data_IF_941811142896
#
_entry.id   IF_941811142896
#
_cell.length_a   1.000
_cell.length_b   1.000
_cell.length_c   1.000
_cell.angle_alpha   90.00
_cell.angle_beta   90.00
_cell.angle_gamma   90.00
#
_symmetry.space_group_name_H-M   'P 1'
#
loop_
_entity.id
_entity.type
_entity.pdbx_description
1 polymer ?
#
# COMPACT_ATOMS: atom_id res chain seq x y z
N UNK A 1 -32.03 -20.33 -13.43
CA UNK A 1 -30.67 -21.31 -13.75
C UNK A 1 -29.38 -20.08 -13.46
N UNK A 2 -28.77 -19.60 -12.85
CA UNK A 2 -28.26 -18.87 -12.12
C UNK A 2 -26.37 -18.94 -12.42
N UNK A 3 -25.78 -17.85 -13.38
CA UNK A 3 -24.84 -18.63 -13.80
C UNK A 3 -23.39 -18.56 -12.56
N UNK A 4 -22.86 -19.98 -12.13
CA UNK A 4 -21.70 -19.93 -11.62
C UNK A 4 -20.36 -18.68 -11.86
N UNK A 5 -20.05 -18.25 -10.78
CA UNK A 5 -18.63 -17.94 -11.46
C UNK A 5 -17.62 -18.65 -12.00
N UNK A 6 -17.83 -18.78 -13.38
CA UNK A 6 -16.39 -18.81 -14.00
C UNK A 6 -15.36 -18.05 -13.59
N UNK A 7 -14.00 -18.24 -13.13
CA UNK A 7 -13.10 -18.00 -13.04
C UNK A 7 -12.68 -18.43 -14.85
N UNK A 8 -12.12 -17.32 -15.16
CA UNK A 8 -11.99 -17.53 -16.53
C UNK A 8 -10.22 -17.52 -16.59
N UNK A 9 -9.87 -18.78 -16.39
CA UNK A 9 -8.43 -18.91 -16.47
C UNK A 9 -7.77 -18.44 -17.78
N UNK A 10 -7.09 -17.45 -17.87
CA UNK A 10 -6.44 -17.01 -19.34
C UNK A 10 -5.27 -17.62 -19.03
N UNK A 11 -4.98 -18.42 -20.21
CA UNK A 11 -3.91 -19.21 -20.58
C UNK A 11 -2.09 -18.05 -21.07
N UNK A 12 -1.37 -17.94 -20.31
CA UNK A 12 -0.35 -17.36 -21.02
C UNK A 12 0.77 -18.61 -21.77
N UNK A 13 1.03 -18.54 -22.35
CA UNK A 13 2.31 -19.96 -23.21
C UNK A 13 3.66 -19.42 -22.85
N UNK A 14 4.56 -20.65 -22.03
CA UNK A 14 5.42 -20.58 -21.61
C UNK A 14 6.57 -19.89 -23.45
N UNK A 15 6.24 -19.71 -24.10
CA UNK A 15 6.99 -19.17 -25.31
C UNK A 15 6.71 -17.79 -25.76
N UNK A 16 5.82 -17.20 -24.85
CA UNK A 16 6.09 -15.83 -24.66
C UNK A 16 6.72 -15.25 -23.61
N UNK A 17 7.74 -15.76 -23.04
CA UNK A 17 9.09 -15.18 -22.37
C UNK A 17 9.97 -14.47 -23.66
N UNK A 18 9.60 -13.03 -23.51
CA UNK A 18 10.19 -12.42 -24.82
C UNK A 18 11.62 -12.61 -24.19
N UNK A 19 12.64 -12.47 -24.89
CA UNK A 19 14.07 -12.58 -24.62
C UNK A 19 14.49 -10.99 -24.07
N UNK A 20 15.54 -11.51 -22.76
CA UNK A 20 16.14 -10.26 -22.14
C UNK A 20 17.21 -9.64 -23.20
N UNK A 21 16.64 -8.81 -23.81
CA UNK A 21 17.15 -7.62 -24.69
C UNK A 21 16.57 -6.04 -24.84
N UNK A 22 15.59 -5.48 -23.89
CA UNK A 22 15.42 -4.34 -24.60
C UNK A 22 16.55 -2.84 -23.28
N UNK A 23 17.81 -2.48 -23.99
CA UNK A 23 17.88 -1.18 -23.88
C UNK A 23 17.28 -0.08 -24.28
N UNK A 24 16.82 0.87 -23.42
CA UNK A 24 15.86 2.19 -22.97
C UNK A 24 13.73 1.12 -23.28
N UNK A 25 13.58 1.81 -21.97
CA UNK A 25 12.22 1.34 -22.13
C UNK A 25 11.48 1.80 -23.24
N UNK A 26 10.00 1.58 -24.15
CA UNK A 26 9.68 2.64 -24.98
C UNK A 26 8.95 3.68 -24.33
N UNK A 27 9.28 4.25 -25.57
CA UNK A 27 8.12 5.34 -25.41
C UNK A 27 6.55 5.06 -25.04
N UNK A 28 6.26 6.05 -23.87
CA UNK A 28 4.70 5.42 -22.75
C UNK A 28 3.94 5.26 -23.77
N UNK A 29 3.15 4.02 -24.35
CA UNK A 29 1.95 3.83 -25.65
C UNK A 29 0.57 4.56 -24.83
N UNK A 30 0.44 4.91 -23.52
CA UNK A 30 -0.61 5.69 -22.74
C UNK A 30 -0.18 7.11 -23.24
N UNK A 31 -1.34 7.98 -23.46
CA UNK A 31 -1.51 9.47 -23.66
C UNK A 31 -1.28 10.19 -22.34
N UNK A 32 -0.76 11.60 -22.10
CA UNK A 32 -0.58 12.16 -21.05
C UNK A 32 -2.19 12.35 -19.88
N UNK A 33 -1.93 11.72 -18.85
CA UNK A 33 -3.42 11.82 -17.95
C UNK A 33 -4.23 13.02 -17.95
N UNK A 34 -5.39 12.76 -17.52
CA UNK A 34 -6.16 14.32 -17.23
C UNK A 34 -5.34 14.64 -16.31
N UNK A 35 -6.08 16.40 -16.07
CA UNK A 35 -5.75 17.12 -14.76
C UNK A 35 -6.57 16.85 -13.85
N UNK A 36 -6.11 16.61 -12.75
CA UNK A 36 -7.02 16.36 -11.63
C UNK A 36 -7.77 17.40 -11.83
N UNK A 37 -9.56 16.94 -11.49
CA UNK A 37 -10.56 17.58 -11.11
C UNK A 37 -10.94 18.06 -9.68
N UNK A 38 -10.48 17.83 -8.42
CA UNK A 38 -10.76 17.70 -7.18
C UNK A 38 -12.21 18.38 -6.70
N UNK A 39 -13.12 19.17 -7.42
CA UNK A 39 -14.01 20.19 -7.10
C UNK A 39 -15.29 19.50 -7.66
N UNK A 40 -15.44 18.79 -8.54
CA UNK A 40 -16.48 17.76 -9.34
C UNK A 40 -17.85 17.95 -8.46
N UNK A 41 -17.34 16.84 -7.19
CA UNK A 41 -18.46 16.33 -6.40
C UNK A 41 -18.88 16.74 -5.69
N UNK A 42 -19.91 17.62 -5.58
CA UNK A 42 -20.67 18.12 -4.50
C UNK A 42 -20.75 17.83 -3.06
N UNK A 43 -20.67 16.58 -2.34
CA UNK A 43 -19.94 16.28 -1.26
C UNK A 43 -18.44 16.41 -0.97
N UNK A 44 -17.97 16.93 -1.67
CA UNK A 44 -15.92 17.50 -1.47
C UNK A 44 -15.79 19.04 -1.36
N UNK A 45 -15.00 19.04 -0.86
CA UNK A 45 -15.03 20.69 -0.06
C UNK A 45 -13.33 20.77 -0.05
N UNK A 46 -13.04 22.37 -0.48
CA UNK A 46 -11.95 22.47 0.05
C UNK A 46 -11.49 23.39 1.49
N UNK A 47 -12.23 23.48 2.37
CA UNK A 47 -12.64 23.53 3.43
C UNK A 47 -12.25 22.92 4.35
N UNK A 48 -11.25 22.94 5.41
CA UNK A 48 -11.09 22.12 6.47
C UNK A 48 -12.28 21.58 7.32
N UNK A 49 -12.61 20.84 7.74
CA UNK A 49 -13.71 20.24 8.70
C UNK A 49 -13.08 21.42 10.27
N UNK A 50 -14.31 21.77 10.49
CA UNK A 50 -14.06 22.84 11.27
C UNK A 50 -14.21 22.17 12.46
N UNK A 51 -15.16 20.94 13.10
CA UNK A 51 -15.50 20.21 14.50
C UNK A 51 -14.34 19.40 14.75
N UNK A 52 -14.48 19.14 15.85
CA UNK A 52 -13.70 18.52 16.81
C UNK A 52 -12.32 18.09 16.26
N UNK A 53 -12.93 16.41 15.83
CA UNK A 53 -12.67 15.23 15.63
C UNK A 53 -11.95 15.75 14.27
N UNK A 54 -12.49 15.90 12.84
CA UNK A 54 -12.41 16.10 11.87
C UNK A 54 -11.04 16.99 11.49
N UNK A 55 -11.12 17.73 12.57
CA UNK A 55 -10.22 19.64 12.76
C UNK A 55 -9.08 18.41 13.56
N UNK A 56 -8.98 17.35 14.32
CA UNK A 56 -7.82 17.03 14.95
C UNK A 56 -6.93 15.98 14.14
N UNK A 57 -7.92 15.19 13.19
CA UNK A 57 -7.50 13.99 12.15
C UNK A 57 -6.20 15.00 10.85
N UNK A 58 -6.90 15.93 10.70
CA UNK A 58 -6.13 17.12 9.81
C UNK A 58 -5.11 17.63 10.12
N UNK A 59 -5.22 17.65 10.94
CA UNK A 59 -4.01 18.51 11.68
C UNK A 59 -2.94 17.53 12.10
N UNK A 60 -3.35 16.34 12.48
CA UNK A 60 -2.25 14.87 13.01
C UNK A 60 -1.50 14.73 12.09
N UNK A 61 -2.21 14.37 10.96
CA UNK A 61 -2.32 13.64 9.75
C UNK A 61 -1.61 14.55 8.38
N UNK A 62 -2.00 15.70 8.19
CA UNK A 62 -1.76 16.47 7.45
C UNK A 62 -2.88 16.27 5.83
N UNK A 63 -3.75 15.57 6.64
CA UNK A 63 -4.54 15.58 5.29
C UNK A 63 -5.12 17.16 4.43
N UNK A 64 -5.22 16.47 3.51
CA UNK A 64 -5.26 17.20 1.98
C UNK A 64 -6.51 17.43 1.53
N UNK A 65 -7.11 18.56 1.02
CA UNK A 65 -8.21 18.62 0.48
C UNK A 65 -8.32 17.57 -0.82
N UNK A 66 -9.68 16.91 -1.63
CA UNK A 66 -10.85 17.70 -0.82
C UNK A 66 -10.66 16.62 0.30
N UNK A 67 -12.03 17.61 1.31
CA UNK A 67 -12.91 17.03 2.43
C UNK A 67 -14.06 16.40 1.67
N UNK A 68 -14.45 15.42 2.53
CA UNK A 68 -16.00 14.64 2.02
C UNK A 68 -16.66 15.39 3.70
N UNK A 69 -17.41 16.28 3.17
CA UNK A 69 -18.51 16.91 3.88
C UNK A 69 -19.14 16.21 4.44
N UNK A 70 -19.87 14.60 4.16
CA UNK A 70 -20.61 14.15 4.60
C UNK A 70 -20.07 13.00 5.42
N UNK A 71 -18.83 13.22 6.28
CA UNK A 71 -17.98 12.56 6.84
C UNK A 71 -18.75 12.72 8.33
N UNK A 72 -19.08 12.15 9.30
CA UNK A 72 -19.35 13.11 10.69
C UNK A 72 -18.47 12.45 11.54
N UNK A 73 -18.57 13.82 12.47
CA UNK A 73 -17.91 13.62 13.89
C UNK A 73 -17.87 12.46 14.97
N UNK A 74 -18.21 11.66 14.74
CA UNK A 74 -18.73 10.20 14.90
C UNK A 74 -17.58 9.23 14.13
N UNK A 75 -17.71 9.12 12.29
CA UNK A 75 -16.64 8.69 11.62
C UNK A 75 -15.26 9.72 12.00
N UNK A 76 -15.06 10.39 11.89
CA UNK A 76 -13.90 11.31 12.18
C UNK A 76 -12.68 10.34 13.57
N UNK A 77 -14.41 10.73 14.67
CA UNK A 77 -14.16 10.48 15.81
C UNK A 77 -13.12 8.60 15.99
N UNK A 78 -13.86 7.86 15.22
CA UNK A 78 -13.55 6.46 14.77
C UNK A 78 -12.54 6.42 13.85
N UNK A 79 -12.37 7.05 13.01
CA UNK A 79 -11.05 7.25 12.00
C UNK A 79 -9.50 7.59 12.89
N UNK A 80 -9.49 8.73 14.11
CA UNK A 80 -8.74 9.29 14.65
C UNK A 80 -8.37 8.13 15.54
N UNK A 81 -8.80 7.60 16.32
CA UNK A 81 -8.95 6.33 17.36
C UNK A 81 -8.29 4.72 16.59
N UNK A 82 -8.76 4.74 15.72
CA UNK A 82 -8.15 3.16 15.01
C UNK A 82 -6.68 3.69 14.62
N UNK A 83 -6.59 4.96 13.93
CA UNK A 83 -5.27 5.20 13.09
C UNK A 83 -4.27 6.00 14.51
N UNK A 84 -4.43 6.15 15.56
CA UNK A 84 -4.16 6.26 16.92
C UNK A 84 -3.45 5.37 17.50
N UNK A 85 -4.09 3.80 17.24
CA UNK A 85 -3.83 2.48 17.65
C UNK A 85 -3.14 2.11 17.15
N UNK A 86 -3.14 2.14 15.11
CA UNK A 86 -2.13 1.72 14.54
C UNK A 86 -0.53 2.54 14.78
N UNK A 87 -0.70 3.87 15.52
CA UNK A 87 0.52 4.75 15.81
C UNK A 87 1.11 4.30 16.74
N UNK A 88 0.43 3.58 17.89
CA UNK A 88 1.65 2.79 18.85
C UNK A 88 1.62 1.21 18.28
N UNK A 89 1.33 0.53 17.35
CA UNK A 89 1.69 -0.73 17.11
C UNK A 89 2.95 0.00 15.85
N UNK A 90 2.64 1.20 15.66
CA UNK A 90 4.59 1.60 14.85
C UNK A 90 4.67 2.30 15.40
N UNK A 91 5.05 2.35 17.03
CA UNK A 91 5.86 2.73 17.91
C UNK A 91 6.91 1.85 18.36
N UNK A 92 7.98 1.96 17.58
CA UNK A 92 9.24 1.38 18.60
C UNK A 92 9.55 1.24 19.91
N UNK A 93 9.51 0.29 20.52
CA UNK A 93 9.40 -0.58 21.60
C UNK A 93 8.29 -0.25 22.98
N UNK A 94 6.97 0.63 21.93
CA UNK A 94 5.70 -0.19 22.58
C UNK A 94 5.75 -1.49 22.61
N UNK A 95 4.81 -1.91 23.40
CA UNK A 95 4.31 -3.24 23.60
C UNK A 95 3.20 -3.74 22.87
N UNK A 96 2.40 -3.03 22.18
CA UNK A 96 1.61 -3.26 21.25
C UNK A 96 2.26 -3.37 19.63
N UNK A 97 3.52 -3.01 19.70
CA UNK A 97 4.89 -3.52 18.32
C UNK A 97 4.88 -4.93 18.12
N UNK A 98 4.44 -5.73 19.20
CA UNK A 98 5.33 -7.55 18.94
C UNK A 98 4.48 -7.57 18.12
N UNK A 99 3.05 -7.53 17.44
CA UNK A 99 2.39 -8.45 16.34
C UNK A 99 3.56 -7.71 15.07
N UNK A 100 4.34 -6.79 15.11
CA UNK A 100 4.82 -6.40 14.10
C UNK A 100 6.43 -6.27 14.32
N UNK A 101 6.94 -6.82 15.12
CA UNK A 101 8.06 -7.13 15.61
C UNK A 101 8.86 -8.46 14.98
N UNK A 102 8.02 -9.34 14.12
CA UNK A 102 8.15 -10.51 13.32
C UNK A 102 9.51 -11.28 14.10
N UNK A 103 9.16 -11.96 15.20
CA UNK A 103 10.31 -12.93 15.80
C UNK A 103 11.62 -13.79 15.22
N UNK A 104 10.93 -13.93 14.01
CA UNK A 104 11.88 -15.22 13.11
C UNK A 104 12.01 -14.43 11.64
N UNK A 105 11.80 -13.56 11.56
CA UNK A 105 12.28 -12.29 10.47
C UNK A 105 13.45 -11.84 11.05
N UNK A 106 14.70 -12.43 10.43
CA UNK A 106 16.14 -11.50 10.76
C UNK A 106 16.62 -10.23 10.06
N UNK A 107 15.11 -9.45 9.83
CA UNK A 107 14.56 -8.20 9.01
C UNK A 107 14.58 -6.90 9.68
N UNK A 108 15.08 -5.88 9.90
CA UNK A 108 14.48 -4.37 10.34
C UNK A 108 13.20 -4.35 9.79
N UNK A 109 12.09 -4.66 10.30
CA UNK A 109 10.53 -3.94 9.77
C UNK A 109 10.45 -2.60 10.19
N UNK A 110 10.90 -1.80 10.96
CA UNK A 110 10.78 -0.45 10.70
C UNK A 110 11.75 0.03 9.65
N UNK A 111 13.28 -0.74 8.89
CA UNK A 111 13.64 -0.08 7.89
C UNK A 111 13.11 -0.20 6.85
N UNK A 112 11.83 -1.59 6.69
CA UNK A 112 10.88 -2.10 5.26
C UNK A 112 9.73 -1.17 5.39
N UNK A 113 9.24 -1.06 6.58
CA UNK A 113 8.28 0.25 6.33
C UNK A 113 8.55 1.90 6.03
N UNK A 114 9.82 2.14 6.27
CA UNK A 114 10.86 3.55 6.11
C UNK A 114 10.49 3.46 4.52
N UNK A 115 11.43 2.35 3.53
CA UNK A 115 11.67 2.03 2.16
C UNK A 115 10.46 2.21 1.53
N UNK A 116 8.91 1.21 2.10
CA UNK A 116 7.62 1.33 1.47
C UNK A 116 7.09 2.25 1.12
N UNK A 117 7.42 3.43 2.41
CA UNK A 117 6.49 4.13 2.58
C UNK A 117 7.58 5.45 1.57
N UNK A 118 8.47 5.69 1.38
CA UNK A 118 9.41 6.39 0.37
C UNK A 118 8.87 5.82 -1.13
N UNK A 119 9.28 4.59 -1.55
CA UNK A 119 8.89 4.02 -2.79
C UNK A 119 7.12 4.46 -3.21
N UNK A 120 6.18 4.70 -1.95
CA UNK A 120 4.75 5.17 -2.49
C UNK A 120 4.80 6.72 -2.62
N UNK A 121 5.57 7.46 -2.00
CA UNK A 121 5.65 9.07 -1.95
C UNK A 121 6.71 9.16 -3.03
N UNK A 122 7.34 8.47 -3.53
CA UNK A 122 8.37 8.29 -4.96
C UNK A 122 7.45 8.56 -6.14
N UNK A 123 6.50 7.58 -6.14
CA UNK A 123 5.75 6.80 -6.81
C UNK A 123 5.09 8.34 -7.46
N UNK A 124 4.16 8.60 -6.33
CA UNK A 124 3.12 10.19 -6.85
C UNK A 124 4.13 11.26 -6.85
N UNK A 125 5.38 11.58 -6.88
CA UNK A 125 6.58 12.46 -7.13
C UNK A 125 6.76 12.41 -8.67
N UNK A 126 6.87 11.31 -9.06
CA UNK A 126 7.32 10.80 -10.27
C UNK A 126 6.02 11.22 -11.55
N UNK A 127 4.99 11.09 -10.86
CA UNK A 127 3.66 11.18 -11.87
C UNK A 127 3.87 12.23 -12.36
N UNK A 128 2.40 12.81 -13.46
CA UNK A 128 3.02 13.49 -14.67
C UNK A 128 1.69 14.65 -14.55
N UNK A 129 1.46 14.87 -13.04
CA UNK A 129 0.60 16.22 -12.56
C UNK A 129 1.27 17.23 -12.96
N UNK A 130 0.93 18.07 -13.55
CA UNK A 130 1.73 19.48 -13.50
C UNK A 130 1.81 20.11 -12.48
N UNK A 131 0.87 20.35 -11.22
CA UNK A 131 0.71 21.37 -10.06
C UNK A 131 1.97 20.51 -9.61
N UNK A 132 3.29 20.92 -9.55
CA UNK A 132 4.32 20.34 -8.79
C UNK A 132 4.28 20.47 -6.84
N UNK A 133 3.31 21.98 -6.35
CA UNK A 133 3.34 22.16 -5.45
C UNK A 133 2.49 21.30 -4.31
N UNK A 134 1.19 20.77 -5.65
CA UNK A 134 0.26 19.77 -5.28
C UNK A 134 0.62 18.54 -5.28
N UNK A 135 1.60 17.94 -6.15
CA UNK A 135 2.08 16.98 -6.35
C UNK A 135 3.31 16.63 -5.47
N UNK A 136 3.92 17.27 -4.63
CA UNK A 136 4.86 17.71 -3.49
C UNK A 136 3.75 17.26 -2.17
N UNK A 137 3.20 17.96 -2.02
CA UNK A 137 2.23 17.90 -0.70
C UNK A 137 1.70 16.44 -0.55
N UNK A 138 1.13 15.82 -1.90
CA UNK A 138 0.20 14.90 -1.73
C UNK A 138 1.85 13.56 -1.15
N UNK A 139 2.83 13.71 -2.38
CA UNK A 139 3.89 12.94 -1.79
C UNK A 139 4.33 12.94 -0.35
N UNK A 140 4.47 14.01 0.55
CA UNK A 140 4.70 14.07 1.33
C UNK A 140 3.96 13.74 2.65
N UNK A 141 2.25 14.29 2.54
CA UNK A 141 1.44 13.15 3.03
C UNK A 141 1.52 11.85 3.21
N UNK A 142 1.50 11.17 2.16
CA UNK A 142 1.41 9.70 1.84
C UNK A 142 2.78 9.58 2.49
N UNK A 143 3.81 9.64 2.74
CA UNK A 143 5.04 9.06 2.94
C UNK A 143 4.74 8.97 4.64
N UNK A 144 3.94 9.58 5.24
CA UNK A 144 3.58 8.92 6.76
C UNK A 144 2.09 8.43 6.66
N UNK A 145 1.46 7.94 5.54
CA UNK A 145 0.05 7.46 5.76
C UNK A 145 0.28 5.61 5.42
N UNK A 146 1.11 5.14 5.64
CA UNK A 146 1.36 3.42 5.47
C UNK A 146 1.38 3.26 7.34
N UNK A 147 0.98 1.88 7.27
CA UNK A 147 1.24 1.16 8.16
C UNK A 147 1.32 -0.12 8.46
N UNK A 148 1.99 -0.85 8.99
CA UNK A 148 1.69 -2.12 9.84
C UNK A 148 0.75 -2.36 10.84
N UNK A 149 0.18 -3.27 10.42
CA UNK A 149 -1.02 -4.13 10.64
C UNK A 149 -0.34 -5.34 11.82
N UNK A 150 0.21 -6.28 10.65
CA UNK A 150 0.69 -7.66 10.93
C UNK A 150 2.04 -8.06 10.40
N UNK A 151 3.13 -8.18 11.05
CA UNK A 151 4.10 -8.81 10.30
C UNK A 151 4.62 -10.18 10.61
N UNK A 152 4.53 -11.37 10.65
CA UNK A 152 4.74 -12.68 10.23
C UNK A 152 5.73 -13.22 9.41
N UNK A 153 6.41 -14.06 9.50
CA UNK A 153 7.38 -14.59 9.30
C UNK A 153 8.47 -15.61 9.20
N UNK A 154 9.37 -16.47 8.21
CA UNK A 154 10.38 -16.80 9.00
C UNK A 154 11.73 -17.19 8.05
N UNK A 155 12.85 -17.04 8.24
CA UNK A 155 14.19 -17.18 7.33
C UNK A 155 14.00 -18.97 7.13
N UNK A 156 15.19 -18.63 6.00
CA UNK A 156 15.49 -20.32 5.85
C UNK A 156 16.66 -21.02 6.70
N UNK A 157 16.15 -21.67 6.93
CA UNK A 157 17.30 -22.19 8.24
C UNK A 157 18.59 -21.92 8.16
N UNK A 158 19.30 -21.49 9.42
CA UNK A 158 20.71 -21.20 9.54
C UNK A 158 21.78 -20.19 8.18
N UNK A 159 21.29 -19.97 7.06
CA UNK A 159 21.62 -19.14 6.11
C UNK A 159 21.17 -17.66 5.47
N UNK A 160 21.79 -17.28 4.70
CA UNK A 160 21.86 -16.08 4.60
C UNK A 160 19.98 -15.55 5.04
N UNK A 161 19.76 -13.88 5.05
CA UNK A 161 18.54 -13.54 5.32
C UNK A 161 17.07 -13.50 4.69
N UNK A 162 17.14 -14.68 3.89
CA UNK A 162 15.98 -14.49 3.15
C UNK A 162 14.69 -15.66 3.22
N UNK A 163 14.11 -14.60 3.04
CA UNK A 163 12.67 -15.26 4.32
C UNK A 163 11.90 -16.71 3.37
N UNK A 164 11.77 -17.39 3.97
CA UNK A 164 11.04 -19.04 3.88
C UNK A 164 10.07 -18.64 3.28
N UNK A 165 9.25 -17.74 4.62
CA UNK A 165 7.68 -17.25 4.30
C UNK A 165 7.53 -15.81 4.67
N UNK A 166 6.94 -15.13 4.15
CA UNK A 166 5.98 -13.74 4.71
C UNK A 166 4.48 -14.17 4.52
N UNK A 167 4.16 -13.22 6.02
CA UNK A 167 2.30 -13.00 6.34
C UNK A 167 2.37 -11.88 6.30
N UNK A 168 2.00 -10.61 6.16
CA UNK A 168 2.17 -9.01 6.13
C UNK A 168 1.07 -8.64 5.92
N UNK A 169 0.24 -8.04 6.61
CA UNK A 169 -0.78 -6.98 6.67
C UNK A 169 -0.64 -5.65 6.44
N UNK A 170 -0.75 -4.47 5.74
CA UNK A 170 -1.08 -3.14 5.45
C UNK A 170 -1.99 -2.21 5.45
N UNK A 171 -1.83 -0.88 6.10
CA UNK A 171 -2.70 -0.12 5.78
C UNK A 171 -2.47 1.37 5.02
N UNK A 172 -2.64 1.59 4.17
CA UNK A 172 -2.28 2.97 3.80
C UNK A 172 -3.44 3.75 3.62
N UNK A 173 -3.55 4.96 4.07
CA UNK A 173 -4.54 6.21 4.74
C UNK A 173 -4.57 6.84 3.02
N UNK A 174 -5.61 7.36 2.30
CA UNK A 174 -5.88 8.19 1.59
C UNK A 174 -5.09 10.04 1.97
N UNK A 175 -4.12 10.38 1.24
CA UNK A 175 -3.97 11.80 1.55
C UNK A 175 -5.05 12.91 1.08
N UNK A 176 -5.94 12.15 1.49
CA UNK A 176 -6.88 13.35 0.88
C UNK A 176 -8.25 13.13 2.55
N UNK A 177 -8.77 14.51 2.82
CA UNK A 177 -9.90 13.92 4.21
C UNK A 177 -11.12 13.30 3.70
N UNK A 178 -11.02 12.30 2.84
CA UNK A 178 -11.69 11.41 2.12
C UNK A 178 -12.20 10.21 3.03
N UNK A 179 -11.74 10.03 4.21
CA UNK A 179 -11.82 9.12 4.96
C UNK A 179 -11.82 8.07 4.54
N UNK A 180 -10.73 7.21 3.20
CA UNK A 180 -10.49 6.34 2.86
C UNK A 180 -9.01 5.50 2.84
N UNK A 181 -9.00 4.40 2.90
CA UNK A 181 -7.51 3.83 2.87
C UNK A 181 -7.96 2.34 2.32
N UNK A 182 -6.19 1.82 2.27
CA UNK A 182 -6.31 0.52 0.91
C UNK A 182 -5.99 -0.16 1.95
N UNK A 183 -6.13 -1.42 2.48
CA UNK A 183 -5.92 -2.35 3.22
C UNK A 183 -5.04 -3.74 2.11
N UNK A 184 -3.65 -3.84 2.59
CA UNK A 184 -2.85 -5.01 1.78
C UNK A 184 -2.55 -5.84 2.32
N UNK A 185 -2.81 -7.46 1.36
CA UNK A 185 -2.07 -8.67 2.16
C UNK A 185 -1.05 -9.68 1.30
N UNK A 186 0.14 -9.22 1.98
CA UNK A 186 0.78 -10.64 1.26
C UNK A 186 1.16 -11.08 1.86
N UNK A 187 0.91 -12.23 1.05
CA UNK A 187 1.34 -13.90 1.54
C UNK A 187 2.90 -14.62 0.41
N UNK A 188 3.65 -14.83 1.23
CA UNK A 188 4.77 -15.46 0.69
C UNK A 188 5.51 -16.55 0.75
N UNK A 189 5.63 -18.10 -0.21
CA UNK A 189 6.48 -18.71 0.43
C UNK A 189 7.48 -19.19 -0.74
N UNK A 190 8.90 -18.96 -0.11
CA UNK A 190 9.45 -20.14 -1.08
C UNK A 190 10.63 -21.11 -0.50
N UNK A 191 10.50 -22.27 -0.81
CA UNK A 191 11.42 -23.13 -0.32
C UNK A 191 12.45 -24.38 -1.57
N UNK A 192 13.52 -24.15 -1.78
CA UNK A 192 14.33 -24.72 -2.50
C UNK A 192 14.18 -26.32 -1.89
N UNK A 193 13.82 -27.50 -2.94
CA UNK A 193 13.97 -28.86 -2.39
C UNK A 193 14.90 -29.52 -3.19
N UNK A 194 15.21 -30.76 -2.67
CA UNK A 194 16.29 -31.39 -3.86
C UNK A 194 15.92 -31.44 -5.07
N UNK A 195 14.58 -31.24 -5.39
CA UNK A 195 14.38 -32.03 -6.67
C UNK A 195 13.02 -30.80 -7.61
N UNK A 196 12.47 -30.19 -6.95
CA UNK A 196 11.87 -28.85 -7.01
C UNK A 196 11.70 -27.69 -6.25
N UNK A 197 11.34 -27.20 -6.65
CA UNK A 197 10.86 -25.74 -5.48
C UNK A 197 9.53 -25.89 -5.23
N UNK A 198 8.90 -25.10 -3.90
CA UNK A 198 7.83 -24.94 -3.34
C UNK A 198 7.70 -23.89 -3.26
N UNK A 199 6.88 -23.08 -4.25
CA UNK A 199 6.91 -21.50 -4.03
C UNK A 199 5.32 -20.99 -4.72
N UNK A 200 5.27 -20.22 -3.74
CA UNK A 200 3.57 -19.19 -3.59
C UNK A 200 4.04 -17.59 -3.52
N UNK A 201 3.64 -16.84 -3.87
CA UNK A 201 3.42 -15.27 -3.62
C UNK A 201 2.41 -14.72 -4.37
N UNK A 202 1.59 -14.44 -3.20
CA UNK A 202 0.02 -13.69 -3.65
C UNK A 202 0.07 -12.19 -2.57
N UNK A 203 -0.14 -11.10 -3.35
CA UNK A 203 -0.72 -9.48 -2.99
C UNK A 203 -2.43 -9.38 -3.30
N UNK A 204 -2.96 -9.20 -1.82
CA UNK A 204 -4.26 -8.62 -2.10
C UNK A 204 -4.24 -7.54 -1.41
N UNK A 205 -5.50 -6.54 -2.55
CA UNK A 205 -5.58 -5.02 -2.22
C UNK A 205 -7.03 -5.04 -1.82
N UNK A 206 -7.58 -4.93 -0.52
CA UNK A 206 -9.35 -4.22 -0.58
C UNK A 206 -9.14 -2.33 -0.09
N UNK A 207 -10.66 -2.20 -0.88
CA UNK A 207 -10.65 -0.79 -0.55
C UNK A 207 -11.31 -0.67 0.84
N UNK A 208 -11.27 0.49 1.62
CA UNK A 208 -12.17 0.79 2.91
C UNK A 208 -12.48 2.32 2.91
N UNK A 209 -13.75 2.17 3.49
CA UNK A 209 -14.66 3.31 3.70
C UNK A 209 -14.62 3.85 5.36
N UNK A 210 -14.78 5.35 5.43
CA UNK A 210 -14.52 5.42 7.16
C UNK A 210 -15.76 4.95 8.27
N UNK A 211 -16.68 3.89 7.43
CA UNK A 211 -17.36 3.33 8.19
C UNK A 211 -16.77 2.23 8.99
N UNK A 212 -16.12 1.74 8.05
CA UNK A 212 -15.38 0.54 8.47
C UNK A 212 -14.34 0.88 9.19
N UNK A 213 -13.70 2.01 9.45
CA UNK A 213 -13.29 2.48 10.83
C UNK A 213 -13.44 1.39 12.34
N UNK A 214 -12.52 0.73 13.20
CA UNK A 214 -12.71 -0.03 13.82
C UNK A 214 -11.61 0.01 14.80
N UNK A 215 -11.42 1.02 15.95
CA UNK A 215 -10.79 1.46 16.99
C UNK A 215 -10.46 0.07 18.02
N UNK A 216 -11.29 -0.66 17.94
CA UNK A 216 -11.34 -1.95 19.11
C UNK A 216 -10.40 -2.93 18.22
N UNK A 217 -10.77 -3.31 16.62
CA UNK A 217 -9.74 -4.13 16.36
C UNK A 217 -8.80 -3.32 14.85
N UNK A 218 -8.01 -2.69 15.59
CA UNK A 218 -7.71 -2.30 14.62
C UNK A 218 -6.29 -2.53 13.11
N UNK A 219 -6.12 -3.67 13.72
CA UNK A 219 -5.25 -4.56 12.92
C UNK A 219 -5.77 -5.69 11.70
N UNK A 220 -7.55 -5.63 12.04
CA UNK A 220 -7.95 -6.51 11.17
C UNK A 220 -8.17 -5.87 9.48
N UNK A 221 -8.09 -7.06 8.56
CA UNK A 221 -7.61 -6.72 7.44
C UNK A 221 -8.73 -7.05 6.55
N UNK A 222 -9.11 -5.91 5.64
CA UNK A 222 -10.25 -6.36 4.63
C UNK A 222 -9.69 -7.26 3.29
N UNK A 223 -7.87 -7.28 3.34
CA UNK A 223 -7.58 -7.89 2.11
C UNK A 223 -7.53 -9.26 1.99
N UNK A 224 -7.54 -9.66 3.65
CA UNK A 224 -7.43 -11.31 3.86
C UNK A 224 -8.40 -12.15 2.70
N UNK A 225 -8.04 -13.23 2.67
CA UNK A 225 -9.06 -14.26 1.60
C UNK A 225 -9.77 -14.93 2.88
N UNK A 226 -11.02 -14.86 2.41
CA UNK A 226 -11.76 -15.17 3.53
C UNK A 226 -11.54 -16.75 3.96
N UNK A 227 -11.40 -17.17 4.80
CA UNK A 227 -11.56 -18.51 5.43
C UNK A 227 -13.00 -19.66 4.80
N UNK A 228 -12.40 -20.80 4.10
CA UNK A 228 -13.44 -21.53 3.51
C UNK A 228 -14.15 -21.91 4.51
N UNK A 229 -14.99 -21.66 5.10
CA UNK A 229 -16.00 -21.83 6.43
C UNK A 229 -15.95 -23.90 6.25
N UNK A 230 -15.84 -24.11 7.56
CA UNK A 230 -15.64 -26.19 7.88
C UNK A 230 -16.88 -26.64 6.67
N UNK A 231 -16.61 -27.40 6.15
CA UNK A 231 -17.22 -28.13 5.29
C UNK A 231 -18.82 -28.22 6.10
N UNK A 232 -19.89 -28.04 6.02
CA UNK A 232 -21.22 -27.77 6.75
C UNK A 232 -22.55 -26.87 5.97
N UNK A 233 -21.58 -25.43 6.08
CA UNK A 233 -22.71 -24.64 6.04
C UNK A 233 -22.89 -23.68 4.67
N UNK A 234 -23.87 -23.73 4.15
CA UNK A 234 -23.87 -23.06 2.79
C UNK A 234 -22.94 -22.49 2.74
N UNK A 235 -22.06 -22.08 1.45
CA UNK A 235 -21.26 -21.15 1.11
C UNK A 235 -21.94 -20.20 0.97
N UNK A 236 -21.55 -18.31 2.06
CA UNK A 236 -22.11 -17.37 2.02
C UNK A 236 -22.53 -17.07 0.72
N UNK A 237 -23.85 -16.81 0.04
CA UNK A 237 -23.63 -16.12 -1.26
C UNK A 237 -22.61 -15.02 -1.48
N UNK A 238 -21.86 -14.97 -2.61
CA UNK A 238 -20.97 -14.20 -2.92
C UNK A 238 -21.28 -12.96 -2.94
N UNK A 239 -20.90 -12.28 -2.03
CA UNK A 239 -21.15 -11.03 -1.40
C UNK A 239 -20.14 -9.99 -3.28
N UNK A 240 -21.14 -9.23 -3.77
CA UNK A 240 -20.54 -8.38 -5.15
C UNK A 240 -19.60 -7.72 -4.13
N UNK A 241 -19.15 -8.09 -2.89
CA UNK A 241 -18.06 -6.70 -2.27
C UNK A 241 -16.90 -6.77 -3.65
N UNK A 242 -17.06 -5.75 -4.58
CA UNK A 242 -16.25 -5.42 -5.55
C UNK A 242 -14.62 -4.85 -4.69
N UNK A 243 -14.74 -4.71 -3.66
CA UNK A 243 -13.71 -4.11 -2.25
C UNK A 243 -12.29 -4.92 -2.63
N UNK A 244 -12.46 -6.04 -2.63
CA UNK A 244 -10.93 -7.01 -2.54
C UNK A 244 -10.74 -7.41 -3.93
N UNK A 245 -9.42 -7.21 -4.64
CA UNK A 245 -8.50 -7.71 -5.68
C UNK A 245 -6.98 -8.12 -5.12
N UNK A 246 -6.95 -9.56 -5.66
CA UNK A 246 -5.34 -9.90 -5.89
C UNK A 246 -4.65 -9.55 -7.21
N UNK A 247 -3.79 -8.48 -6.72
CA UNK A 247 -2.77 -7.78 -7.46
C UNK A 247 -2.36 -8.66 -8.12
N UNK A 248 -1.09 -9.90 -7.95
CA UNK A 248 -1.27 -10.91 -8.56
C UNK A 248 -0.95 -12.17 -7.25
N UNK A 249 -0.91 -13.22 -7.86
CA UNK A 249 -0.65 -14.46 -7.42
C UNK A 249 0.21 -15.44 -8.52
N UNK A 250 1.53 -15.91 -7.25
CA UNK A 250 1.91 -16.78 -8.49
C UNK A 250 1.89 -17.98 -7.32
N UNK A 251 1.78 -19.88 -8.02
CA UNK A 251 1.37 -21.15 -7.58
C UNK A 251 1.96 -21.84 -8.14
N UNK A 252 2.81 -22.52 -7.23
CA UNK A 252 3.01 -23.77 -8.49
C UNK A 252 2.81 -24.67 -7.83
N UNK A 253 1.65 -25.46 -9.02
CA UNK A 253 0.34 -26.43 -9.10
C UNK A 253 1.37 -27.90 -9.92
N UNK A 254 1.08 -29.01 -8.86
CA UNK A 254 1.22 -30.22 -8.85
C UNK A 254 1.38 -30.46 -10.36
N UNK A 255 0.17 -30.27 -11.35
CA UNK A 255 -0.37 -30.73 -12.70
C UNK A 255 -0.09 -29.88 -13.64
N UNK A 256 0.16 -28.35 -13.22
CA UNK A 256 0.07 -27.63 -14.26
C UNK A 256 1.56 -26.17 -14.34
N UNK A 257 2.04 -27.02 -13.38
CA UNK A 257 3.59 -26.29 -13.26
C UNK A 257 3.56 -24.54 -12.51
N UNK A 258 4.31 -23.78 -12.59
CA UNK A 258 3.48 -22.41 -12.29
C UNK A 258 2.89 -21.88 -13.13
N UNK A 259 1.82 -21.02 -12.31
CA UNK A 259 1.04 -20.55 -12.65
C UNK A 259 0.65 -18.90 -12.11
N UNK A 260 0.63 -17.54 -12.97
CA UNK A 260 0.67 -16.84 -12.34
C UNK A 260 -0.65 -16.03 -12.83
N UNK A 261 -1.50 -15.10 -12.23
CA UNK A 261 -2.63 -14.64 -11.63
C UNK A 261 -2.10 -12.87 -11.85
N UNK A 262 -2.76 -12.12 -12.30
CA UNK A 262 -2.50 -10.55 -12.82
C UNK A 262 -3.99 -10.01 -12.59
N UNK A 263 -3.71 -8.75 -11.52
CA UNK A 263 -5.03 -8.03 -11.88
C UNK A 263 -5.14 -7.18 -13.38
N UNK A 264 -6.29 -6.88 -13.60
CA UNK A 264 -6.58 -5.72 -15.09
C UNK A 264 -6.79 -4.74 -14.37
N UNK A 265 -6.21 -3.83 -15.94
CA UNK A 265 -6.33 -2.29 -15.78
C UNK A 265 -7.74 -1.75 -15.21
N UNK A 266 -8.77 -2.43 -15.24
CA UNK A 266 -10.55 -2.02 -15.04
C UNK A 266 -10.28 -1.86 -13.69
N UNK A 267 -9.60 -3.30 -13.55
CA UNK A 267 -9.70 -3.83 -11.47
C UNK A 267 -9.13 -2.51 -11.16
N UNK A 268 -7.60 -2.56 -11.65
CA UNK A 268 -6.93 -1.50 -10.87
C UNK A 268 -7.16 0.07 -10.87
N UNK A 269 -7.46 0.55 -11.58
CA UNK A 269 -8.48 1.50 -11.55
C UNK A 269 -9.51 1.78 -10.91
N UNK A 270 -10.03 1.07 -10.26
CA UNK A 270 -11.52 1.44 -9.55
C UNK A 270 -11.22 1.74 -7.80
N UNK A 271 -9.56 1.66 -7.68
CA UNK A 271 -8.55 2.27 -6.75
C UNK A 271 -8.98 4.00 -6.73
N UNK A 272 -8.35 4.40 -7.63
CA UNK A 272 -7.72 5.83 -8.19
C UNK A 272 -9.09 6.55 -7.44
N UNK A 273 -9.79 6.65 -7.80
CA UNK A 273 -10.84 8.15 -7.12
C UNK A 273 -11.19 7.67 -5.67
N UNK A 274 -11.37 6.33 -5.31
CA UNK A 274 -11.69 6.16 -4.02
C UNK A 274 -10.74 6.87 -2.92
N UNK A 275 -9.05 6.81 -3.58
CA UNK A 275 -7.96 7.03 -2.66
C UNK A 275 -7.41 8.07 -3.32
N UNK A 276 -7.49 8.74 -3.99
CA UNK A 276 -6.83 9.97 -5.04
C UNK A 276 -8.17 11.42 -4.80
N UNK A 277 -9.98 10.68 -4.53
CA UNK A 277 -10.57 11.43 -4.89
C UNK A 277 -10.34 12.60 -6.38
N UNK A 278 -10.36 11.42 -7.69
CA UNK A 278 -10.20 11.75 -8.60
C UNK A 278 -9.66 10.42 -9.77
N UNK A 279 -10.13 10.23 -11.16
CA UNK A 279 -9.23 9.53 -12.03
C UNK A 279 -8.90 10.11 -13.08
N UNK A 280 -8.02 9.38 -13.57
CA UNK A 280 -6.99 9.18 -14.82
C UNK A 280 -6.11 9.94 -14.59
N UNK A 281 -5.68 10.90 -13.47
CA UNK A 281 -4.18 11.39 -13.38
C UNK A 281 -3.09 10.22 -13.00
N UNK A 282 -3.26 9.12 -12.71
CA UNK A 282 -1.99 8.75 -12.67
C UNK A 282 -2.18 7.05 -13.14
N UNK A 283 -0.92 6.76 -14.02
CA UNK A 283 -1.63 5.74 -14.72
C UNK A 283 -1.50 4.53 -14.24
N UNK A 284 -2.37 2.93 -14.32
CA UNK A 284 -2.20 1.70 -14.02
C UNK A 284 -0.80 1.18 -13.22
N UNK A 285 0.24 1.50 -14.12
CA UNK A 285 1.42 1.27 -13.72
C UNK A 285 1.96 1.33 -12.68
N UNK A 286 1.06 3.17 -12.65
CA UNK A 286 2.00 3.65 -11.47
C UNK A 286 0.86 3.48 -10.04
N UNK A 287 -0.44 3.26 -10.06
CA UNK A 287 -0.67 2.68 -9.01
C UNK A 287 0.00 0.95 -8.80
N UNK A 288 -0.17 0.56 -9.52
CA UNK A 288 0.51 -1.07 -9.80
C UNK A 288 2.27 -0.21 -8.67
N UNK A 289 2.98 0.14 -8.92
CA UNK A 289 4.08 0.82 -8.10
C UNK A 289 3.79 1.05 -6.49
N UNK A 290 2.55 2.23 -6.28
CA UNK A 290 2.21 2.15 -5.20
C UNK A 290 1.82 1.65 -4.34
N UNK A 291 0.57 0.30 -4.99
CA UNK A 291 0.17 -0.77 -4.15
C UNK A 291 1.29 -1.74 -3.95
N UNK A 292 1.83 -2.15 -4.64
CA UNK A 292 3.63 -3.49 -4.59
C UNK A 292 4.36 -2.74 -3.37
N UNK A 293 4.93 -1.28 -3.23
CA UNK A 293 5.52 -0.80 -2.16
C UNK A 293 4.06 -0.87 -0.81
N UNK A 294 3.43 -0.65 -1.15
CA UNK A 294 2.26 -0.30 0.28
C UNK A 294 2.22 -1.90 0.81
N UNK A 295 1.68 -2.57 -0.23
CA UNK A 295 1.92 -4.19 0.17
C UNK A 295 3.61 -5.25 0.43
N UNK A 296 4.06 -3.80 0.61
CA UNK A 296 5.99 -4.24 1.42
C UNK A 296 6.46 -5.50 -0.08
N UNK A 297 5.57 -5.93 -1.15
CA UNK A 297 5.59 -7.06 -2.05
C UNK A 297 7.71 -6.58 -2.82
N UNK A 298 8.26 -7.48 -2.78
CA UNK A 298 9.70 -7.40 -2.90
C UNK A 298 10.60 -6.39 -2.38
N UNK A 299 10.05 -6.24 -0.90
CA UNK A 299 11.06 -5.46 0.10
C UNK A 299 11.57 -6.02 0.95
N UNK A 300 11.63 -7.29 0.99
CA UNK A 300 12.00 -8.28 2.20
C UNK A 300 13.06 -9.25 1.67
N UNK A 301 13.78 -9.10 0.69
CA UNK A 301 14.86 -10.01 -0.52
C UNK A 301 14.59 -11.28 -0.20
N UNK A 302 13.08 -11.36 -1.33
CA UNK A 302 12.36 -12.41 -1.69
C UNK A 302 13.18 -12.65 -2.88
N UNK A 303 13.71 -14.47 -2.66
CA UNK A 303 14.20 -14.73 -3.80
C UNK A 303 13.30 -15.17 -5.07
N UNK A 304 12.17 -15.96 -4.48
CA UNK A 304 11.10 -15.84 -6.39
C UNK A 304 10.61 -14.34 -6.50
N UNK A 305 11.08 -13.62 -7.34
CA UNK A 305 10.45 -12.55 -7.76
C UNK A 305 9.32 -12.60 -8.46
N UNK A 306 9.04 -13.82 -9.41
CA UNK A 306 8.75 -13.72 -10.53
C UNK A 306 7.49 -13.26 -10.83
N UNK A 307 6.44 -13.59 -10.29
CA UNK A 307 5.04 -12.97 -10.36
C UNK A 307 4.91 -11.68 -9.89
N UNK A 308 6.12 -11.23 -8.85
CA UNK A 308 5.73 -9.68 -8.72
C UNK A 308 6.04 -8.78 -9.79
N UNK A 309 7.70 -9.29 -10.66
CA UNK A 309 8.49 -8.56 -11.27
C UNK A 309 7.26 -8.13 -12.60
N UNK A 310 6.57 -9.53 -13.11
CA UNK A 310 5.76 -9.52 -14.36
C UNK A 310 4.65 -8.49 -14.41
N UNK A 311 4.26 -8.58 -12.71
CA UNK A 311 2.73 -7.89 -13.02
C UNK A 311 3.51 -5.95 -12.85
N UNK A 312 4.52 -5.70 -12.50
CA UNK A 312 5.17 -4.05 -12.90
C UNK A 312 5.42 -4.34 -14.18
N UNK A 313 5.87 -5.29 -15.23
CA UNK A 313 5.64 -5.06 -16.47
C UNK A 313 4.40 -5.17 -17.26
N UNK A 314 2.99 -5.84 -16.64
CA UNK A 314 2.38 -5.64 -17.43
C UNK A 314 1.59 -4.65 -17.93
N UNK A 315 1.92 -3.13 -17.17
CA UNK A 315 1.85 -1.74 -17.48
C UNK A 315 2.32 -1.10 -17.85
N UNK A 316 1.59 -0.08 -18.85
CA UNK A 316 2.91 1.34 -19.30
C UNK A 316 1.95 2.27 -18.34
N UNK A 317 3.51 3.21 -18.10
CA UNK A 317 3.11 4.46 -18.09
C UNK A 317 2.14 5.55 -18.73
N UNK A 318 2.06 6.42 -18.31
CA UNK A 318 1.79 7.73 -18.64
C UNK A 318 2.31 8.54 -19.38
N UNK A 319 2.39 9.38 -20.17
CA UNK A 319 3.43 10.28 -20.93
C UNK A 319 3.53 11.59 -19.70
N UNK A 320 5.08 11.25 -19.70
CA UNK A 320 5.86 12.11 -18.39
C UNK A 320 5.58 11.74 -17.19
N UNK A 321 5.57 10.63 -17.27
CA UNK A 321 5.77 10.00 -16.08
C UNK A 321 6.71 8.85 -16.05
N UNK A 322 7.50 8.68 -14.52
CA UNK A 322 8.79 8.01 -14.88
C UNK A 322 8.47 6.81 -13.52
N UNK A 323 9.49 6.19 -13.59
CA UNK A 323 9.34 4.99 -11.63
C UNK A 323 9.99 5.52 -10.90
N UNK A 324 10.18 6.74 -10.70
CA UNK A 324 10.70 7.39 -9.42
C UNK A 324 12.12 7.21 -8.55
N UNK A 325 13.05 6.20 -9.28
CA UNK A 325 14.30 5.88 -9.15
C UNK A 325 15.24 7.06 -8.70
N UNK A 326 15.36 7.40 -7.68
CA UNK A 326 16.67 8.94 -7.32
C UNK A 326 15.71 9.82 -6.99
N UNK A 327 14.02 10.06 -7.18
CA UNK A 327 13.88 11.58 -7.11
C UNK A 327 13.34 11.95 -5.82
N UNK A 328 13.64 10.68 -4.88
CA UNK A 328 12.90 10.95 -3.39
C UNK A 328 14.24 11.71 -2.79
N UNK A 329 15.28 11.83 -3.22
CA UNK A 329 17.14 12.23 -2.46
C UNK A 329 17.01 13.27 -2.04
N UNK A 330 16.46 14.56 -2.37
CA UNK A 330 16.05 15.68 -2.07
C UNK A 330 15.32 15.55 -0.78
N UNK A 331 13.69 15.25 -0.73
CA UNK A 331 12.91 15.29 0.57
C UNK A 331 13.82 14.14 1.59
N UNK A 332 14.68 12.72 0.86
CA UNK A 332 14.96 12.10 2.08
C UNK A 332 16.19 13.41 2.88
N UNK A 333 16.96 13.71 1.92
CA UNK A 333 18.00 14.58 3.24
C UNK A 333 16.77 15.66 3.71
N UNK A 334 16.24 16.57 3.41
CA UNK A 334 15.33 17.30 4.22
C UNK A 334 14.67 16.49 5.33
N UNK A 335 14.51 15.47 5.18
CA UNK A 335 13.81 14.68 6.39
C UNK A 335 14.79 14.16 7.08
N UNK A 336 15.84 13.55 7.28
CA UNK A 336 16.93 13.16 8.06
C UNK A 336 17.71 15.00 8.76
N UNK A 337 17.18 16.26 8.34
CA UNK A 337 17.84 17.05 8.95
C UNK A 337 16.29 17.44 9.95
N UNK A 338 15.51 17.08 9.28
CA UNK A 338 14.01 17.62 10.13
C UNK A 338 13.94 16.59 11.34
N UNK A 339 14.66 15.41 11.08
CA UNK A 339 14.48 14.02 12.31
C UNK A 339 15.28 14.67 13.30
N UNK A 340 16.68 14.95 13.46
CA UNK A 340 17.37 15.51 14.07
C UNK A 340 17.50 16.62 14.49
N UNK A 341 16.43 17.69 14.46
CA UNK A 341 15.95 18.72 15.36
C UNK A 341 14.64 18.21 16.28
N UNK A 342 13.78 17.22 15.69
CA UNK A 342 13.07 16.86 16.95
C UNK A 342 13.44 15.75 17.32
N UNK A 343 14.42 14.59 17.19
CA UNK A 343 15.05 13.80 17.87
C UNK A 343 15.43 14.67 19.39
N UNK A 344 16.26 15.80 19.54
CA UNK A 344 16.66 16.22 20.30
C UNK A 344 15.74 16.95 20.90
N UNK A 345 13.90 17.52 20.71
CA UNK A 345 12.97 17.36 21.58
C UNK A 345 12.59 16.75 22.20
N UNK A 346 12.26 15.52 21.43
CA UNK A 346 12.15 14.06 22.38
C UNK A 346 12.75 13.99 23.12
N UNK A 347 14.10 14.01 22.74
CA UNK A 347 14.87 13.76 24.10
C UNK A 347 15.13 14.81 25.81
N UNK A 348 13.95 15.68 25.32
CA UNK A 348 13.93 16.81 26.75
C UNK A 348 12.36 16.40 27.11
N UNK A 349 11.40 15.82 26.29
CA UNK A 349 10.02 14.90 26.60
C UNK A 349 10.14 13.50 26.65
N UNK A 350 10.57 12.57 27.95
CA UNK A 350 11.34 11.18 27.91
C UNK A 350 9.46 10.91 28.02
N UNK A 351 8.35 11.18 28.04
CA UNK A 351 7.10 10.90 27.66
C UNK A 351 6.65 10.80 26.73
N UNK A 352 7.57 11.62 25.62
CA UNK A 352 6.81 11.45 24.29
C UNK A 352 7.35 10.01 23.43
N UNK A 353 6.72 9.23 23.14
CA UNK A 353 6.63 8.55 21.93
C UNK A 353 6.24 8.56 20.43
N UNK A 354 7.71 8.55 19.79
CA UNK A 354 6.88 8.94 18.21
C UNK A 354 7.04 7.77 17.75
N UNK A 355 6.04 7.60 16.80
CA UNK A 355 5.48 6.63 15.79
C UNK A 355 6.31 6.49 14.66
N UNK A 356 7.23 6.19 13.67
CA UNK A 356 7.18 5.60 12.47
C UNK A 356 6.54 6.72 11.13
N UNK A 357 5.31 6.34 11.12
CA UNK A 357 3.98 7.80 10.33
C UNK A 357 4.40 8.72 10.70
N UNK A 358 4.66 9.17 12.23
CA UNK A 358 4.28 10.40 12.70
C UNK A 358 5.96 11.07 12.17
N UNK A 359 6.97 10.25 12.49
CA UNK A 359 8.61 11.07 11.83
C UNK A 359 8.31 10.99 10.55
N UNK A 360 8.04 10.39 9.66
CA UNK A 360 7.51 10.49 8.05
C UNK A 360 6.63 11.58 7.87
N UNK A 361 5.88 12.20 8.55
CA UNK A 361 5.25 13.09 8.46
C UNK A 361 5.64 15.03 8.87
N UNK A 362 6.92 14.61 8.89
CA UNK A 362 7.65 16.02 9.11
C UNK A 362 7.81 16.98 7.72
N UNK A 363 8.03 16.19 6.91
CA UNK A 363 8.15 17.19 5.11
C UNK A 363 6.78 17.54 5.00
N UNK A 364 5.95 16.98 5.21
CA UNK A 364 4.28 17.75 5.07
C UNK A 364 4.07 18.93 6.21
N UNK A 365 4.31 19.14 7.16
CA UNK A 365 4.63 19.80 8.37
C UNK A 365 5.19 21.11 8.19
N UNK A 366 6.51 20.67 7.79
CA UNK A 366 7.75 21.60 7.40
C UNK A 366 8.71 21.56 6.43
N UNK A 367 8.72 20.86 5.60
CA UNK A 367 9.21 20.88 4.19
C UNK A 367 9.04 21.81 3.52
N UNK A 368 9.22 23.36 3.74
CA UNK A 368 9.16 24.09 2.80
C UNK A 368 10.25 24.06 1.24
#
# INVERSE_FOLDING_TARGET
>A
MPASRRTEWVWVRKDELVPETRTHPPASKLKKGVNPTWTRRSEWTRSKPTRKWGKKCVEKWCLLAPYNKNITETQWKAYYEERSALDKINTMGSAESEVIQGEYLEENTWKVLRKAAEHVASATLSSALDDVERKKNISRTLLGSLYFMSVDGSAECAGDPEPRTLAITTRLYSPFGLGTSIDFHYDYHYRLRLHDDERSATLNAAGRDITECNPEHPTACAALPDEPEEEGDEAPEPAEDFKVFTLFSGVEDLFTGWTTLFVTEENIKKFEEPFFGTNGWISPRKLVDIFMAAGTALLHREVDTEAAEHLQHKFDYYQGEKAGKGIFVKERKKLADLEKVEKEKDKRDKTREVCVPERLLLLARHGD
#
